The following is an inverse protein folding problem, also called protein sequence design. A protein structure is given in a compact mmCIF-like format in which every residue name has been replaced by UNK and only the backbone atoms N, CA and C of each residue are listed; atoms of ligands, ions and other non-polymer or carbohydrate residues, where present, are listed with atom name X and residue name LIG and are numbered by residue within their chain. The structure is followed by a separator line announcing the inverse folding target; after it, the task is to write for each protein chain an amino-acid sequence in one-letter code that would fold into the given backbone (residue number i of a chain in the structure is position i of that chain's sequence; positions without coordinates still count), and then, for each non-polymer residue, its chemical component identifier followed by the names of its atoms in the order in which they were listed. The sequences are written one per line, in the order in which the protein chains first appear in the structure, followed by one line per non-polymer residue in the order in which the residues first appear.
data_IF_844805548328
#
_entry.id   IF_844805548328
#
_cell.length_a   1.000
_cell.length_b   1.000
_cell.length_c   1.000
_cell.angle_alpha   90.00
_cell.angle_beta   90.00
_cell.angle_gamma   90.00
#
_symmetry.space_group_name_H-M   'P 1'
#
loop_
_entity.id
_entity.type
_entity.pdbx_description
1 polymer ?
#
# COMPACT_ATOMS: atom_id res chain seq x y z
N UNK A 1 -6.66 -52.33 1.73
CA UNK A 1 -7.13 -50.78 1.88
C UNK A 1 -7.28 -50.01 3.13
N UNK A 2 -7.73 -50.46 4.08
CA UNK A 2 -7.73 -49.84 5.43
C UNK A 2 -6.63 -49.55 5.69
N UNK A 3 -5.74 -50.68 5.84
CA UNK A 3 -3.68 -50.54 5.92
C UNK A 3 -3.19 -48.56 5.56
N UNK A 4 -3.50 -48.94 4.15
CA UNK A 4 -2.92 -47.70 3.19
C UNK A 4 -4.00 -46.47 3.72
N UNK A 5 -5.06 -46.41 4.25
CA UNK A 5 -5.88 -45.42 4.54
C UNK A 5 -5.46 -44.81 6.44
N UNK A 6 -4.90 -45.88 7.14
CA UNK A 6 -4.52 -45.51 8.27
C UNK A 6 -2.68 -44.96 8.48
N UNK A 7 -2.28 -45.99 7.73
CA UNK A 7 -0.88 -45.04 7.69
C UNK A 7 -0.98 -43.33 7.02
N UNK A 8 -1.69 -43.16 6.11
CA UNK A 8 -1.94 -41.66 5.00
C UNK A 8 -2.30 -40.82 6.23
N UNK A 9 -2.97 -41.21 7.43
CA UNK A 9 -4.21 -40.70 8.32
C UNK A 9 -3.07 -40.30 9.26
N UNK A 10 -2.10 -41.23 9.76
CA UNK A 10 -1.32 -40.78 10.88
C UNK A 10 -0.35 -40.06 10.33
N UNK A 11 0.58 -40.37 9.03
CA UNK A 11 1.63 -39.69 8.58
C UNK A 11 1.26 -37.98 8.19
N UNK A 12 -0.51 -37.75 8.17
CA UNK A 12 -0.97 -36.43 8.17
C UNK A 12 -0.75 -35.74 9.25
N UNK A 13 -1.49 -36.38 10.39
CA UNK A 13 -1.25 -35.98 11.64
C UNK A 13 -0.15 -35.63 12.06
N UNK A 14 1.03 -36.90 11.84
CA UNK A 14 2.33 -36.38 12.47
C UNK A 14 2.66 -35.16 11.78
N UNK A 15 2.77 -35.25 10.57
CA UNK A 15 3.71 -34.05 9.21
C UNK A 15 2.97 -32.96 10.01
N UNK A 16 1.64 -32.74 10.23
CA UNK A 16 0.74 -31.86 10.24
C UNK A 16 1.17 -31.05 11.45
N UNK A 17 1.42 -31.88 12.40
CA UNK A 17 1.44 -31.98 13.95
C UNK A 17 3.11 -31.04 14.00
N UNK A 18 3.61 -31.25 13.44
CA UNK A 18 5.32 -31.20 13.83
C UNK A 18 5.31 -30.13 13.06
N UNK A 19 4.47 -29.48 11.93
CA UNK A 19 4.87 -28.43 11.18
C UNK A 19 4.07 -27.06 11.89
N UNK A 20 3.03 -27.67 12.50
CA UNK A 20 2.08 -26.49 13.11
C UNK A 20 2.60 -26.29 14.45
N UNK A 21 3.67 -27.23 15.19
CA UNK A 21 4.51 -26.99 16.27
C UNK A 21 5.31 -26.12 16.08
N UNK A 22 6.41 -26.76 14.51
CA UNK A 22 7.66 -25.53 14.54
C UNK A 22 6.92 -24.14 14.14
N UNK A 23 5.92 -23.63 13.70
CA UNK A 23 5.23 -22.59 13.17
C UNK A 23 4.99 -21.98 14.33
N UNK A 24 4.71 -22.08 15.38
CA UNK A 24 4.63 -21.19 16.66
C UNK A 24 5.43 -21.49 17.53
N UNK A 25 6.67 -22.29 17.43
CA UNK A 25 8.09 -22.31 18.26
C UNK A 25 9.30 -21.29 17.82
N UNK A 26 8.95 -21.38 16.98
CA UNK A 26 9.68 -20.60 15.87
C UNK A 26 9.22 -19.35 14.96
N UNK A 27 8.58 -18.77 15.71
CA UNK A 27 7.45 -17.51 14.85
C UNK A 27 8.68 -16.48 15.73
N UNK A 28 9.22 -15.81 14.37
CA UNK A 28 10.39 -15.01 14.79
C UNK A 28 8.83 -13.34 15.12
N UNK A 29 9.11 -12.93 15.96
CA UNK A 29 8.22 -11.52 16.53
C UNK A 29 9.34 -10.78 15.63
N UNK A 30 8.43 -10.02 14.60
CA UNK A 30 8.71 -8.90 14.15
C UNK A 30 9.57 -7.62 14.76
N UNK A 31 10.20 -6.63 13.92
CA UNK A 31 10.87 -5.00 14.70
C UNK A 31 9.65 -4.42 15.14
N UNK A 32 9.52 -4.31 16.18
CA UNK A 32 8.23 -3.10 17.01
C UNK A 32 8.37 -1.81 16.06
N UNK A 33 9.62 -1.41 15.98
CA UNK A 33 9.50 0.01 14.99
C UNK A 33 9.16 0.03 13.89
N UNK A 34 9.42 -1.35 13.30
CA UNK A 34 8.91 -1.48 11.76
C UNK A 34 7.54 -1.23 11.77
N UNK A 35 6.82 -1.93 12.83
CA UNK A 35 5.35 -2.00 12.53
C UNK A 35 4.89 -0.61 13.08
N UNK A 36 5.27 0.28 13.90
CA UNK A 36 5.22 1.62 13.90
C UNK A 36 4.83 2.65 13.24
N UNK A 37 6.07 2.76 11.93
CA UNK A 37 6.36 3.00 10.92
C UNK A 37 5.42 2.89 9.50
N UNK A 38 5.34 0.92 9.67
CA UNK A 38 4.66 1.00 8.34
C UNK A 38 3.20 0.95 9.14
N UNK A 39 2.36 1.18 10.08
CA UNK A 39 0.84 1.79 10.59
C UNK A 39 1.20 3.46 10.57
N UNK A 40 2.10 4.46 9.94
CA UNK A 40 1.94 5.66 9.42
C UNK A 40 2.16 5.76 8.47
N UNK A 41 2.76 4.89 7.56
CA UNK A 41 2.99 5.21 5.65
C UNK A 41 0.92 4.70 5.43
N UNK A 42 0.62 5.66 4.00
CA UNK A 42 -0.41 5.49 3.65
C UNK A 42 -0.94 4.45 3.65
N UNK A 43 -0.37 2.90 3.19
CA UNK A 43 -0.76 1.41 2.98
C UNK A 43 -1.32 1.54 1.48
N UNK A 44 -0.43 2.38 0.44
CA UNK A 44 -1.37 2.19 -0.97
C UNK A 44 -0.53 1.50 -1.65
N UNK A 45 0.96 0.77 -1.12
CA UNK A 45 1.36 -0.22 -2.06
C UNK A 45 1.57 0.41 -3.42
N UNK A 46 2.37 1.81 -3.44
CA UNK A 46 2.51 2.01 -5.14
C UNK A 46 3.75 2.26 -5.46
N UNK A 47 4.70 2.20 -4.70
CA UNK A 47 5.91 2.10 -5.15
C UNK A 47 6.40 3.03 -5.69
N UNK A 48 5.64 4.46 -5.81
CA UNK A 48 6.69 5.27 -5.89
C UNK A 48 7.65 6.07 -4.98
N UNK A 49 7.89 5.79 -3.82
CA UNK A 49 9.26 5.92 -3.23
C UNK A 49 10.42 4.55 -3.79
N UNK A 50 10.36 3.95 -4.47
CA UNK A 50 11.35 3.21 -5.00
C UNK A 50 11.44 1.79 -4.38
N UNK A 51 10.53 1.59 -3.25
CA UNK A 51 10.36 0.52 -2.91
C UNK A 51 9.01 -0.56 -3.29
N UNK A 52 9.03 -1.56 -2.75
CA UNK A 52 7.84 -2.33 -3.57
C UNK A 52 6.35 -2.70 -2.68
N UNK A 53 6.63 -1.61 -1.64
CA UNK A 53 5.42 -1.25 -0.57
C UNK A 53 5.88 -1.06 0.13
N UNK A 54 4.93 -0.73 1.47
CA UNK A 54 4.86 0.34 2.50
C UNK A 54 6.08 -0.30 3.62
N UNK A 55 5.51 -1.51 3.93
CA UNK A 55 6.18 -2.83 4.72
C UNK A 55 7.68 -2.66 4.64
N UNK A 56 8.40 -2.68 3.06
CA UNK A 56 9.85 -2.69 2.84
C UNK A 56 10.51 -1.40 2.93
N UNK A 57 9.87 -0.40 2.71
CA UNK A 57 9.76 1.28 2.39
C UNK A 57 10.11 1.09 4.70
N UNK A 58 9.07 1.16 5.21
CA UNK A 58 8.97 0.87 6.69
C UNK A 58 10.17 0.23 7.52
N UNK A 59 11.22 -1.07 7.02
CA UNK A 59 12.09 -1.15 7.32
C UNK A 59 13.55 -1.10 6.66
N UNK A 60 13.37 -0.34 6.00
CA UNK A 60 14.27 0.42 5.13
C UNK A 60 14.61 1.76 6.12
N UNK A 61 13.62 2.56 6.60
CA UNK A 61 13.13 3.88 7.24
C UNK A 61 13.97 3.33 8.73
N UNK A 62 13.55 1.67 9.33
CA UNK A 62 13.94 1.34 10.35
C UNK A 62 15.65 0.89 10.35
N UNK A 63 15.94 0.63 9.57
CA UNK A 63 17.35 0.18 9.30
C UNK A 63 18.37 1.57 8.47
N UNK A 64 18.11 2.37 8.48
CA UNK A 64 18.67 3.64 8.26
C UNK A 64 18.70 4.03 6.90
N UNK A 65 18.44 2.80 6.36
CA UNK A 65 18.80 2.57 4.43
C UNK A 65 18.09 3.55 3.58
N UNK A 66 16.82 4.33 4.22
CA UNK A 66 16.41 5.38 3.55
C UNK A 66 15.64 6.44 4.21
N UNK A 67 15.72 7.13 3.76
CA UNK A 67 14.95 8.71 4.21
C UNK A 67 13.99 8.55 4.18
N UNK A 68 13.39 9.31 5.58
CA UNK A 68 11.45 9.73 6.02
C UNK A 68 10.72 10.62 4.93
N UNK A 69 11.34 11.24 3.52
CA UNK A 69 10.62 12.00 2.78
C UNK A 69 10.56 11.29 1.67
N UNK A 70 10.53 10.02 1.53
CA UNK A 70 10.51 9.71 -0.02
C UNK A 70 8.82 9.16 -0.60
N UNK A 71 7.91 9.59 0.27
CA UNK A 71 6.83 8.89 -0.20
C UNK A 71 5.55 9.61 -0.40
N UNK A 72 5.61 10.02 -2.07
CA UNK A 72 4.59 11.57 -2.56
C UNK A 72 2.87 10.89 -1.66
N UNK A 73 2.76 10.18 -1.43
CA UNK A 73 1.12 9.67 -1.23
C UNK A 73 1.01 9.86 0.51
N UNK A 74 2.38 10.09 0.90
CA UNK A 74 2.38 9.90 2.71
C UNK A 74 1.93 11.80 3.12
N UNK A 75 2.45 12.56 1.44
CA UNK A 75 2.67 14.02 2.06
C UNK A 75 3.62 14.44 3.36
N UNK A 76 3.46 15.47 3.31
CA UNK A 76 4.16 16.32 4.68
C UNK A 76 3.94 15.89 5.94
N UNK A 77 2.20 16.00 6.12
CA UNK A 77 1.80 15.06 7.19
C UNK A 77 2.33 13.70 7.75
N UNK A 78 2.52 12.93 6.58
CA UNK A 78 3.08 11.36 7.05
C UNK A 78 4.82 11.97 7.54
N UNK A 79 5.68 12.41 6.71
CA UNK A 79 7.05 12.85 7.49
C UNK A 79 7.35 13.31 8.71
N UNK A 80 6.03 14.76 8.99
CA UNK A 80 5.96 14.97 10.28
C UNK A 80 5.92 13.56 11.76
N UNK A 81 5.11 12.53 10.94
CA UNK A 81 4.33 11.74 12.04
C UNK A 81 6.11 10.73 12.19
N UNK A 82 6.58 10.32 11.39
CA UNK A 82 7.76 9.66 10.83
C UNK A 82 9.01 10.77 11.45
N UNK A 83 9.05 11.76 11.48
CA UNK A 83 10.04 12.55 12.28
C UNK A 83 9.69 12.62 13.64
N UNK A 84 8.48 13.06 13.63
CA UNK A 84 8.15 12.97 15.58
C UNK A 84 8.41 11.20 16.23
N UNK A 85 7.85 10.20 15.39
CA UNK A 85 7.97 8.81 16.03
C UNK A 85 9.78 8.28 16.11
N UNK A 86 10.57 9.09 15.25
CA UNK A 86 11.51 8.24 15.10
C UNK A 86 12.87 9.97 15.56
N UNK A 87 12.87 10.80 16.21
CA UNK A 87 13.31 11.79 16.70
C UNK A 87 14.46 12.30 15.66
N UNK A 88 13.73 12.06 14.73
CA UNK A 88 14.60 13.04 13.59
C UNK A 88 13.93 14.36 12.93
N UNK A 89 14.97 14.88 12.30
CA UNK A 89 14.51 16.63 12.07
C UNK A 89 13.56 16.35 10.47
N UNK A 90 12.83 17.05 10.64
CA UNK A 90 11.57 16.93 9.32
C UNK A 90 12.64 17.37 8.28
N UNK A 91 12.39 16.79 6.93
CA UNK A 91 12.88 17.19 5.48
C UNK A 91 11.39 17.34 4.45
N UNK A 92 11.51 18.58 3.87
CA UNK A 92 10.40 18.38 2.60
C UNK A 92 10.70 17.07 1.91
N UNK A 93 9.37 16.47 1.46
CA UNK A 93 9.04 15.51 0.40
C UNK A 93 10.04 15.68 -0.94
N UNK A 94 11.11 14.85 -0.75
CA UNK A 94 12.13 14.76 -1.47
C UNK A 94 11.61 14.38 -3.27
N UNK A 95 11.88 15.67 -3.95
CA UNK A 95 11.31 16.19 -5.04
C UNK A 95 11.93 14.73 -6.46
N UNK A 96 12.67 14.28 -5.76
CA UNK A 96 13.20 12.67 -6.85
C UNK A 96 11.79 11.93 -6.69
N UNK A 97 11.20 11.73 -5.84
CA UNK A 97 9.71 10.66 -6.32
C UNK A 97 8.79 11.18 -6.36
N UNK A 98 8.67 12.68 -6.60
CA UNK A 98 7.03 13.60 -7.50
C UNK A 98 6.95 14.66 -6.42
N UNK A 99 5.60 14.79 -6.21
CA UNK A 99 4.64 15.24 -5.91
C UNK A 99 3.80 14.89 -4.90
N UNK A 100 3.49 15.51 -3.88
CA UNK A 100 2.21 15.29 -3.25
C UNK A 100 0.81 15.62 -3.94
N UNK A 101 0.17 14.62 -4.44
CA UNK A 101 -1.37 14.79 -5.07
C UNK A 101 -2.59 14.15 -4.18
N UNK A 102 -3.43 14.92 -4.55
CA UNK A 102 -4.86 14.60 -3.26
C UNK A 102 -5.36 13.63 -4.12
N UNK A 103 -5.71 12.87 -2.79
CA UNK A 103 -6.52 11.18 -2.80
C UNK A 103 -7.34 11.50 -4.02
N UNK A 104 -7.13 10.09 -4.68
CA UNK A 104 -8.42 10.24 -6.28
C UNK A 104 -8.44 8.58 -6.11
N UNK A 105 -9.49 8.41 -6.68
CA UNK A 105 -10.21 6.90 -6.95
C UNK A 105 -9.79 7.35 -8.93
N UNK A 106 -9.64 5.72 -9.54
CA UNK A 106 -10.04 5.22 -10.31
C UNK A 106 -11.21 4.89 -11.05
N UNK A 107 -11.62 5.44 -11.76
CA UNK A 107 -12.90 5.22 -12.27
C UNK A 107 -12.89 4.53 -14.50
N UNK A 108 -12.77 3.52 -14.20
CA UNK A 108 -13.13 3.25 -16.06
C UNK A 108 -14.13 3.53 -16.82
N UNK A 109 -14.13 4.40 -17.80
CA UNK A 109 -14.83 4.13 -18.93
C UNK A 109 -15.82 3.27 -19.07
N UNK A 110 -17.18 2.95 -18.58
CA UNK A 110 -17.97 1.44 -19.48
C UNK A 110 -17.87 1.51 -20.84
N UNK A 111 -17.82 2.64 -21.67
CA UNK A 111 -18.33 2.86 -22.96
C UNK A 111 -16.75 1.72 -23.97
N UNK A 112 -16.07 2.38 -23.32
CA UNK A 112 -14.39 2.36 -23.98
C UNK A 112 -13.82 0.58 -23.35
N UNK A 113 -13.86 0.27 -22.54
CA UNK A 113 -13.48 -1.03 -21.52
C UNK A 113 -13.68 -2.55 -22.76
N UNK A 114 -12.74 -2.83 -22.98
CA UNK A 114 -12.60 -4.15 -23.21
C UNK A 114 -12.79 -5.40 -22.95
N UNK A 115 -12.64 -5.53 -21.66
CA UNK A 115 -12.58 -6.59 -20.66
C UNK A 115 -11.23 -7.19 -20.85
N UNK A 116 -10.21 -6.52 -21.06
CA UNK A 116 -8.86 -7.55 -21.17
C UNK A 116 -8.58 -7.59 -19.66
N UNK A 117 -8.72 -7.68 -18.41
CA UNK A 117 -8.59 -8.01 -17.21
C UNK A 117 -7.27 -7.95 -16.48
N UNK A 118 -6.46 -7.09 -17.40
CA UNK A 118 -4.83 -6.40 -17.66
C UNK A 118 -5.11 -5.85 -16.10
N UNK A 119 -5.96 -5.08 -15.78
CA UNK A 119 -6.15 -3.85 -14.82
C UNK A 119 -6.63 -4.77 -13.65
N UNK A 120 -7.09 -5.81 -13.38
CA UNK A 120 -7.38 -6.71 -12.26
C UNK A 120 -6.17 -7.08 -11.36
N UNK A 121 -5.15 -7.84 -12.75
CA UNK A 121 -3.84 -8.13 -12.48
C UNK A 121 -2.91 -7.30 -11.20
N UNK A 122 -3.20 -6.07 -12.17
CA UNK A 122 -2.29 -4.65 -11.84
C UNK A 122 -3.15 -4.58 -10.01
N UNK A 123 -3.91 -4.49 -9.61
CA UNK A 123 -4.58 -4.30 -8.51
C UNK A 123 -4.07 -4.70 -7.49
N UNK A 124 -3.38 -3.99 -6.35
CA UNK A 124 -2.72 -4.80 -5.50
C UNK A 124 -3.88 -4.85 -4.30
N UNK A 125 -5.34 -4.24 -4.26
CA UNK A 125 -6.13 -4.78 -2.86
C UNK A 125 -7.50 -5.01 -3.79
N UNK A 126 -7.36 -5.88 -5.00
CA UNK A 126 -8.31 -6.28 -5.66
C UNK A 126 -9.87 -5.46 -5.66
N UNK A 127 -9.52 -3.93 -6.07
CA UNK A 127 -10.66 -2.87 -5.97
C UNK A 127 -11.49 -3.27 -7.26
N UNK A 128 -11.05 -3.61 -8.19
CA UNK A 128 -11.58 -3.78 -9.71
C UNK A 128 -12.47 -5.35 -9.59
N UNK A 129 -13.70 -4.94 -10.20
CA UNK A 129 -14.37 -6.25 -10.80
C UNK A 129 -14.61 -6.17 -12.22
N UNK A 130 -15.06 -7.15 -12.58
CA UNK A 130 -15.55 -7.71 -13.72
C UNK A 130 -15.13 -9.17 -14.14
N UNK A 131 -15.00 -9.53 -15.68
CA UNK A 131 -14.49 -10.57 -16.38
C UNK A 131 -14.03 -10.38 -17.35
N UNK A 132 -13.21 -11.65 -17.89
CA UNK A 132 -13.09 -11.77 -19.18
C UNK A 132 -14.42 -11.40 -20.37
N UNK A 133 -14.07 -10.42 -21.35
CA UNK A 133 -14.99 -10.42 -22.16
C UNK A 133 -16.06 -9.25 -21.52
N UNK A 134 -16.07 -8.99 -20.32
CA UNK A 134 -16.88 -8.08 -19.57
C UNK A 134 -16.66 -6.59 -19.31
N UNK A 135 -17.09 -5.52 -19.18
CA UNK A 135 -16.83 -4.67 -18.73
C UNK A 135 -16.27 -4.16 -16.97
N UNK A 136 -15.63 -3.75 -17.00
CA UNK A 136 -14.79 -3.60 -15.40
C UNK A 136 -15.21 -2.56 -14.54
N UNK A 137 -15.58 -2.48 -13.60
CA UNK A 137 -16.14 -1.35 -12.49
C UNK A 137 -14.69 -1.00 -11.65
N UNK A 138 -14.91 -0.07 -10.56
CA UNK A 138 -14.18 -0.01 -9.82
C UNK A 138 -14.94 0.72 -8.48
N UNK A 139 -14.41 -0.67 -7.02
CA UNK A 139 -15.24 0.00 -5.64
C UNK A 139 -14.71 1.12 -5.55
N UNK A 140 -14.94 2.33 -5.55
CA UNK A 140 -14.77 3.29 -4.63
C UNK A 140 -14.28 3.16 -3.97
N UNK A 141 -15.07 2.47 -2.72
CA UNK A 141 -14.32 2.33 -0.99
C UNK A 141 -13.27 1.49 -0.65
N UNK A 142 -12.91 0.82 -1.94
CA UNK A 142 -11.59 -0.15 -1.74
C UNK A 142 -10.19 0.18 -2.45
N UNK A 143 -10.67 1.29 -3.32
CA UNK A 143 -9.43 1.79 -4.49
C UNK A 143 -8.43 2.65 -3.57
N UNK A 144 -7.37 2.61 -3.21
CA UNK A 144 -6.27 3.08 -2.60
C UNK A 144 -5.51 4.72 -3.63
N UNK A 145 -5.79 4.38 -4.43
CA UNK A 145 -5.37 5.58 -5.55
C UNK A 145 -4.21 5.33 -6.06
N UNK A 146 -3.90 4.34 -6.10
CA UNK A 146 -2.04 3.61 -6.39
C UNK A 146 -1.63 3.73 -7.94
N UNK A 147 -3.01 4.31 -8.90
CA UNK A 147 -2.40 4.50 -10.53
C UNK A 147 -1.74 3.43 -11.56
N UNK A 148 -1.58 2.08 -10.59
CA UNK A 148 -0.96 0.95 -11.03
C UNK A 148 -1.56 0.17 -12.25
N UNK A 149 -3.01 0.38 -12.34
CA UNK A 149 -4.11 -0.15 -13.07
C UNK A 149 -4.13 1.03 -14.54
N UNK A 150 -3.32 2.16 -14.74
CA UNK A 150 -3.34 2.99 -15.50
C UNK A 150 -2.46 2.38 -16.44
N UNK A 151 -1.32 2.30 -16.68
CA UNK A 151 -0.27 1.65 -17.26
C UNK A 151 -0.64 -0.04 -18.23
N UNK A 152 -1.12 -0.71 -17.41
CA UNK A 152 -1.89 -1.84 -18.37
C UNK A 152 -2.82 -2.13 -19.32
N UNK A 153 -3.60 -0.90 -19.16
CA UNK A 153 -4.91 -1.13 -19.61
C UNK A 153 -4.47 -0.19 -21.39
N UNK A 154 -4.70 -1.23 -22.18
CA UNK A 154 -4.50 -0.97 -23.74
C UNK A 154 -5.14 -0.01 -24.83
N UNK A 155 -6.34 0.10 -23.75
CA UNK A 155 -6.94 1.77 -24.69
C UNK A 155 -7.31 2.64 -23.95
N UNK A 156 -6.39 2.83 -22.64
CA UNK A 156 -6.54 3.57 -21.83
C UNK A 156 -7.87 4.55 -21.33
N UNK A 157 -8.59 3.89 -21.13
CA UNK A 157 -9.79 3.46 -20.42
C UNK A 157 -10.31 4.04 -19.19
N UNK A 158 -8.82 3.99 -18.19
CA UNK A 158 -9.04 4.55 -16.61
C UNK A 158 -8.62 6.31 -16.53
N UNK A 159 -9.66 6.39 -15.62
CA UNK A 159 -9.00 8.09 -15.40
C UNK A 159 -9.36 7.86 -13.61
N UNK A 160 -7.98 8.80 -13.27
CA UNK A 160 -8.29 8.95 -11.70
C UNK A 160 -8.92 10.42 -11.24
N UNK A 161 -10.04 10.32 -10.96
CA UNK A 161 -10.89 11.41 -9.72
C UNK A 161 -10.35 11.72 -8.65
N UNK A 162 -10.19 12.95 -8.34
CA UNK A 162 -9.84 13.29 -7.06
C UNK A 162 -11.33 13.54 -6.13
N UNK A 163 -10.79 13.17 -5.34
CA UNK A 163 -12.14 13.09 -4.11
C UNK A 163 -12.24 14.57 -3.23
N UNK A 164 -13.22 14.81 -3.51
CA UNK A 164 -13.68 16.25 -2.91
C UNK A 164 -13.81 16.14 -1.32
N UNK A 165 -13.02 17.42 -0.96
CA UNK A 165 -12.94 17.39 0.78
C UNK A 165 -14.90 17.56 1.04
N UNK A 166 -14.77 16.90 2.02
CA UNK A 166 -16.07 16.57 2.77
C UNK A 166 -15.94 16.98 4.07
N UNK A 167 -16.73 17.01 5.12
CA UNK A 167 -16.62 17.39 6.41
C UNK A 167 -16.38 15.98 7.12
N UNK A 168 -16.63 14.60 6.51
CA UNK A 168 -16.70 13.56 6.69
C UNK A 168 -14.96 13.10 6.33
N UNK A 169 -14.66 13.94 5.35
CA UNK A 169 -12.85 13.22 5.21
C UNK A 169 -11.83 14.54 5.33
N UNK A 170 -12.55 15.33 5.95
CA UNK A 170 -11.46 16.43 5.80
C UNK A 170 -10.24 16.19 7.42
N UNK A 171 -9.20 16.57 6.91
CA UNK A 171 -7.96 16.11 7.95
C UNK A 171 -7.07 17.50 8.61
N UNK A 172 -6.50 17.64 9.93
CA UNK A 172 -6.43 19.19 10.20
C UNK A 172 -5.31 18.66 9.48
N UNK A 173 -4.40 19.76 8.80
CA UNK A 173 -2.89 19.50 7.86
C UNK A 173 -2.20 20.29 9.13
N UNK A 174 -0.91 19.50 8.83
CA UNK A 174 -0.13 20.26 9.93
C UNK A 174 0.22 21.50 9.60
N UNK A 175 0.63 22.79 10.17
CA UNK A 175 0.51 24.61 10.23
C UNK A 175 2.34 24.54 9.71
N UNK A 176 2.13 24.70 8.58
CA UNK A 176 3.40 25.22 8.19
C UNK A 176 3.66 26.93 8.47
N UNK A 177 4.15 27.08 9.11
CA UNK A 177 4.71 28.54 9.38
C UNK A 177 5.90 29.09 8.98
N UNK A 178 5.73 29.56 7.83
CA UNK A 178 7.36 30.56 7.58
C UNK A 178 7.93 31.01 8.19
N UNK A 179 8.67 30.66 8.93
CA UNK A 179 9.86 31.33 9.80
C UNK A 179 10.45 32.02 9.19
N UNK A 180 10.44 33.66 9.08
CA UNK A 180 10.85 34.78 8.72
C UNK A 180 12.32 34.83 9.18
N UNK A 181 13.40 34.44 8.63
CA UNK A 181 14.77 34.40 8.84
C UNK A 181 14.81 36.05 9.82
N UNK A 182 15.28 35.67 10.64
CA UNK A 182 15.80 37.45 11.63
C UNK A 182 16.74 37.72 10.58
N UNK A 183 16.37 39.33 10.74
CA UNK A 183 17.31 40.06 9.79
C UNK A 183 18.47 40.17 10.51
#
# INVERSE_FOLDING_TARGET
MLEALLVMALGSVILGGALGYASVKFRVEGDPLVEKIDAILPQTQCGQCGFPGCKPYAEAIARGEADINCCPPGGEDGIHKLADLLGREFKPLSGEHGIEKPKSIAVIDEQTCIGCTLCIQACPVDAIVGAAKQMHTVIASQCTGCELCLAPCPVNCIAMVPIPETIDNWKWKYPVFDVRKAA
#
